data_IF_248037044523
#
_entry.id   IF_248037044523
#
_cell.length_a   1.000
_cell.length_b   1.000
_cell.length_c   1.000
_cell.angle_alpha   90.00
_cell.angle_beta   90.00
_cell.angle_gamma   90.00
#
_symmetry.space_group_name_H-M   'P 1'
#
loop_
_entity.id
_entity.type
_entity.pdbx_description
1 polymer ?
#
# COMPACT_ATOMS: atom_id res chain seq x y z
N UNK A 1 -14.90 19.00 -10.51
CA UNK A 1 -14.26 18.90 -9.24
C UNK A 1 -13.32 18.11 -9.50
N UNK A 2 -11.68 18.52 -9.61
CA UNK A 2 -10.84 16.97 -9.74
C UNK A 2 -10.53 16.74 -8.26
N UNK A 3 -11.05 15.75 -7.98
CA UNK A 3 -10.73 15.29 -6.85
C UNK A 3 -8.98 14.21 -6.92
N UNK A 4 -8.79 14.84 -5.70
CA UNK A 4 -6.98 14.30 -5.64
C UNK A 4 -7.02 12.81 -5.64
N UNK A 5 -6.01 12.14 -6.48
CA UNK A 5 -6.21 10.86 -6.60
C UNK A 5 -5.57 9.94 -5.44
N UNK A 6 -6.09 9.05 -5.30
CA UNK A 6 -5.61 8.17 -4.03
C UNK A 6 -5.44 7.05 -4.12
N UNK A 7 -4.49 6.33 -3.26
CA UNK A 7 -4.33 5.17 -3.89
C UNK A 7 -4.56 4.08 -3.31
N UNK A 8 -4.84 2.53 -3.88
CA UNK A 8 -5.73 1.74 -3.30
C UNK A 8 -4.93 0.51 -2.78
N UNK A 9 -4.67 0.60 -1.09
CA UNK A 9 -3.76 -0.57 -0.80
C UNK A 9 -3.80 -1.75 -0.96
N UNK A 10 -5.03 -2.23 -1.71
CA UNK A 10 -5.10 -3.72 -1.35
C UNK A 10 -5.08 -4.22 -2.38
N UNK A 11 -5.73 -3.54 -3.61
CA UNK A 11 -5.65 -3.28 -5.26
C UNK A 11 -3.87 -3.21 -5.58
N UNK A 12 -3.13 -1.98 -5.01
CA UNK A 12 -1.47 -2.01 -5.03
C UNK A 12 -1.05 -3.57 -4.16
N UNK A 13 -0.95 -3.90 -3.15
CA UNK A 13 -0.55 -5.22 -2.41
C UNK A 13 -0.87 -6.46 -3.33
N UNK A 14 -1.97 -6.48 -4.02
CA UNK A 14 -2.59 -7.45 -5.05
C UNK A 14 -1.50 -7.67 -6.23
N UNK A 15 -1.11 -6.27 -6.89
CA UNK A 15 -0.22 -6.16 -7.78
C UNK A 15 1.07 -6.47 -7.64
N UNK A 16 1.98 -6.16 -6.50
CA UNK A 16 2.95 -6.43 -6.30
C UNK A 16 3.02 -7.71 -6.39
N UNK A 17 1.97 -8.48 -5.50
CA UNK A 17 2.04 -9.91 -5.61
C UNK A 17 2.15 -10.78 -7.08
N UNK A 18 1.14 -10.14 -7.83
CA UNK A 18 1.21 -10.68 -9.19
C UNK A 18 2.54 -10.29 -10.02
N UNK A 19 2.67 -9.16 -9.70
CA UNK A 19 4.38 -8.88 -10.22
C UNK A 19 5.62 -9.68 -10.19
N UNK A 20 5.49 -10.01 -8.59
CA UNK A 20 6.61 -10.84 -8.12
C UNK A 20 6.47 -12.38 -8.56
N UNK A 21 5.19 -12.50 -9.13
CA UNK A 21 5.20 -13.75 -9.32
C UNK A 21 5.49 -14.41 -10.58
N UNK A 22 5.05 -13.08 -11.43
CA UNK A 22 5.18 -13.04 -13.18
C UNK A 22 6.81 -12.82 -13.04
N UNK A 23 7.59 -12.07 -12.21
CA UNK A 23 8.97 -12.56 -12.25
C UNK A 23 10.06 -14.01 -11.76
N UNK A 24 8.55 -14.49 -11.20
CA UNK A 24 9.40 -15.99 -10.80
C UNK A 24 9.78 -16.04 -9.53
N UNK A 25 9.49 -14.55 -8.46
CA UNK A 25 10.55 -14.41 -7.44
C UNK A 25 10.15 -15.00 -6.24
N UNK A 26 10.76 -15.77 -4.96
CA UNK A 26 9.68 -16.00 -3.99
C UNK A 26 10.16 -14.88 -3.35
N UNK A 27 9.37 -15.12 -1.88
CA UNK A 27 9.55 -14.13 -0.79
C UNK A 27 10.76 -13.79 -0.27
N UNK A 28 11.71 -14.95 -0.27
CA UNK A 28 12.83 -15.05 0.55
C UNK A 28 14.05 -14.50 -0.24
N UNK A 29 14.08 -14.38 -1.59
CA UNK A 29 14.47 -13.73 -3.01
C UNK A 29 14.77 -12.21 -2.29
N UNK A 30 13.25 -11.99 -2.62
CA UNK A 30 12.41 -10.66 -2.18
C UNK A 30 13.63 -9.96 -1.14
N UNK A 31 13.43 -10.83 -0.23
CA UNK A 31 13.87 -10.55 1.34
C UNK A 31 15.46 -10.33 1.17
N UNK A 32 16.00 -11.04 1.18
CA UNK A 32 17.95 -10.82 -0.06
C UNK A 32 18.01 -9.63 -0.05
N UNK A 33 17.24 -9.37 -1.08
CA UNK A 33 17.34 -8.16 -2.34
C UNK A 33 17.24 -6.99 -1.63
N UNK A 34 16.61 -7.02 -0.52
CA UNK A 34 15.92 -5.49 0.63
C UNK A 34 16.67 -5.19 1.51
N UNK A 35 18.01 -6.63 1.97
CA UNK A 35 18.46 -7.04 3.30
C UNK A 35 17.46 -6.75 4.22
N UNK A 36 16.51 -7.29 4.34
CA UNK A 36 15.51 -7.46 5.36
C UNK A 36 15.89 -8.52 6.32
N UNK A 37 15.77 -7.92 7.68
CA UNK A 37 16.04 -9.40 8.89
C UNK A 37 14.80 -10.74 8.60
N UNK A 38 13.54 -10.24 8.46
CA UNK A 38 12.55 -10.91 8.26
C UNK A 38 11.55 -10.42 7.06
N UNK A 39 10.56 -11.17 6.65
CA UNK A 39 10.35 -10.93 5.44
C UNK A 39 8.50 -10.24 5.49
N UNK A 40 8.81 -9.55 6.72
CA UNK A 40 7.16 -9.53 7.26
C UNK A 40 6.23 -7.84 6.32
N UNK A 41 7.44 -7.14 6.41
CA UNK A 41 7.16 -6.02 5.57
C UNK A 41 6.51 -6.50 3.89
N UNK A 42 7.44 -7.33 3.53
CA UNK A 42 6.78 -7.97 1.89
C UNK A 42 5.66 -8.39 2.19
N UNK A 43 5.53 -8.96 3.43
CA UNK A 43 4.22 -9.79 3.24
C UNK A 43 2.52 -8.82 3.75
N UNK A 44 2.84 -7.31 4.37
CA UNK A 44 2.21 -6.16 4.58
C UNK A 44 1.65 -5.75 3.16
N UNK A 45 2.67 -5.17 2.77
CA UNK A 45 2.57 -4.87 1.05
C UNK A 45 2.00 -5.93 0.49
N UNK A 46 1.82 -6.79 0.55
CA UNK A 46 0.98 -7.74 -0.91
C UNK A 46 -0.13 -8.04 -0.03
N UNK A 47 -0.82 -7.87 1.07
CA UNK A 47 -1.66 -8.01 2.08
C UNK A 47 -2.19 -6.36 1.84
N UNK A 48 -1.86 -5.77 1.30
CA UNK A 48 -2.40 -4.04 1.35
C UNK A 48 -2.44 -4.09 2.47
N UNK A 49 -1.68 -3.94 3.98
CA UNK A 49 -1.73 -3.89 5.32
C UNK A 49 -0.81 -2.23 5.10
N UNK A 50 0.40 -2.08 4.31
CA UNK A 50 0.96 -0.63 4.44
C UNK A 50 1.61 -0.40 2.97
N UNK A 51 1.50 0.29 1.90
CA UNK A 51 2.39 0.72 1.09
C UNK A 51 3.88 0.53 1.58
N UNK A 52 4.83 -0.01 0.46
CA UNK A 52 6.25 -0.30 0.58
C UNK A 52 6.87 1.30 0.70
N UNK A 53 7.56 1.91 1.03
CA UNK A 53 8.17 3.06 1.60
C UNK A 53 8.99 3.47 0.02
N UNK A 54 8.69 5.00 -0.22
CA UNK A 54 9.16 5.14 -2.05
C UNK A 54 10.41 4.58 -2.43
N UNK A 55 11.66 4.52 -1.37
CA UNK A 55 13.11 3.81 -1.72
C UNK A 55 12.61 2.28 -2.00
N UNK A 56 11.66 1.57 -1.36
CA UNK A 56 11.27 -0.08 -1.78
C UNK A 56 10.71 0.27 -2.85
N UNK A 57 9.76 1.21 -3.42
CA UNK A 57 8.99 1.18 -4.62
C UNK A 57 9.91 1.57 -5.42
N UNK A 58 10.95 1.95 -5.65
CA UNK A 58 12.11 2.66 -6.26
C UNK A 58 12.43 0.97 -6.36
N UNK A 59 13.29 0.38 -5.73
CA UNK A 59 13.58 -0.45 -5.76
C UNK A 59 12.68 -2.03 -6.45
N UNK A 60 11.96 -1.89 -5.92
CA UNK A 60 10.71 -2.69 -6.71
C UNK A 60 10.47 -2.36 -8.30
N UNK A 61 10.45 -1.21 -8.69
CA UNK A 61 10.44 -0.86 -10.18
C UNK A 61 11.72 -1.56 -11.04
N UNK A 62 12.86 -1.11 -10.54
CA UNK A 62 14.26 -1.82 -11.14
C UNK A 62 13.88 -3.36 -10.99
N UNK A 63 13.77 -4.12 -9.76
CA UNK A 63 14.01 -5.43 -9.46
C UNK A 63 12.76 -6.30 -10.83
N UNK A 64 11.61 -5.22 -10.69
CA UNK A 64 10.41 -5.75 -11.40
C UNK A 64 10.36 -5.38 -13.43
N UNK A 65 11.50 -4.34 -13.47
CA UNK A 65 11.74 -3.99 -14.85
C UNK A 65 10.36 -3.29 -15.18
N UNK A 66 9.46 -1.99 -14.51
CA UNK A 66 8.21 -1.77 -14.48
C UNK A 66 8.57 -0.19 -13.45
N UNK A 67 7.60 0.56 -14.63
CA UNK A 67 7.33 1.96 -13.55
C UNK A 67 7.07 1.96 -11.92
N UNK A 68 7.12 3.07 -11.24
CA UNK A 68 6.50 3.28 -10.11
C UNK A 68 5.18 3.05 -10.13
N UNK A 69 4.79 3.64 -11.30
CA UNK A 69 2.82 4.33 -11.75
C UNK A 69 2.44 2.92 -12.18
N UNK A 70 2.85 1.95 -12.44
CA UNK A 70 2.72 0.79 -13.16
C UNK A 70 2.73 -0.40 -11.92
N UNK A 71 3.37 -0.01 -10.59
CA UNK A 71 3.22 -0.84 -9.28
C UNK A 71 1.68 -0.35 -8.37
N UNK A 72 1.99 0.89 -8.59
CA UNK A 72 0.67 2.00 -7.44
C UNK A 72 -0.68 1.75 -8.35
N UNK A 73 -1.93 1.46 -7.64
CA UNK A 73 -3.26 0.97 -8.30
C UNK A 73 -4.00 2.42 -7.45
N UNK A 74 -4.39 3.05 -8.52
CA UNK A 74 -5.53 4.19 -8.34
C UNK A 74 -6.92 3.26 -7.28
N UNK A 75 -7.42 4.18 -6.06
CA UNK A 75 -8.62 4.28 -5.83
C UNK A 75 -9.86 4.57 -7.18
N UNK A 76 -10.26 3.77 -8.05
CA UNK A 76 -11.50 4.16 -9.12
C UNK A 76 -12.74 4.18 -8.28
N UNK A 77 -13.00 4.04 -7.10
CA UNK A 77 -14.08 4.50 -6.15
C UNK A 77 -14.32 5.27 -5.74
N UNK A 78 -14.99 6.54 -5.63
CA UNK A 78 -14.93 7.34 -4.87
C UNK A 78 -16.55 7.37 -3.76
N UNK A 79 -16.80 6.43 -4.01
CA UNK A 79 -18.51 6.59 -3.39
C UNK A 79 -18.34 5.47 -1.77
N UNK A 80 -16.99 4.98 -1.71
CA UNK A 80 -16.70 4.44 -0.22
C UNK A 80 -15.97 5.36 0.41
N UNK A 81 -15.55 6.60 0.20
CA UNK A 81 -14.64 7.67 0.65
C UNK A 81 -15.27 8.66 1.48
N UNK A 82 -16.67 8.73 2.09
CA UNK A 82 -17.80 9.67 2.34
C UNK A 82 -18.14 9.10 3.49
N UNK A 83 -17.94 9.25 5.07
CA UNK A 83 -17.97 10.54 5.17
C UNK A 83 -17.07 10.76 6.79
N UNK A 84 -15.61 10.98 5.65
CA UNK A 84 -14.90 11.60 7.19
C UNK A 84 -14.72 13.12 6.48
N UNK A 85 -15.72 13.90 7.08
CA UNK A 85 -15.43 15.18 7.93
C UNK A 85 -14.26 15.51 7.83
N UNK A 86 -13.13 16.26 6.91
CA UNK A 86 -11.94 16.67 7.34
C UNK A 86 -12.18 17.87 8.31
N UNK A 87 -12.40 17.92 9.22
CA UNK A 87 -12.29 19.26 10.14
C UNK A 87 -10.76 19.06 10.83
N UNK A 88 -9.78 20.08 10.04
CA UNK A 88 -8.39 20.60 10.35
C UNK A 88 -8.95 21.53 12.19
N UNK A 89 -8.28 20.61 12.99
CA UNK A 89 -8.36 20.95 14.56
C UNK A 89 -6.54 20.04 15.08
N UNK A 90 -6.00 21.06 15.60
CA UNK A 90 -4.55 21.16 15.81
C UNK A 90 -4.31 19.82 17.12
N UNK A 91 -3.35 19.29 17.29
CA UNK A 91 -2.73 19.20 17.83
C UNK A 91 -3.37 17.78 18.73
N UNK A 92 -3.97 17.62 18.81
CA UNK A 92 -4.30 16.32 19.82
C UNK A 92 -5.23 15.16 19.55
N UNK A 93 -5.39 13.84 19.00
CA UNK A 93 -6.00 13.20 18.40
C UNK A 93 -6.14 12.05 19.69
N UNK A 94 -6.73 12.31 20.52
CA UNK A 94 -7.21 11.13 21.58
C UNK A 94 -8.52 10.41 21.15
N UNK A 95 -8.42 9.04 20.95
CA UNK A 95 -9.13 8.57 19.97
C UNK A 95 -10.02 7.59 20.97
N UNK A 96 -11.13 8.13 20.72
CA UNK A 96 -12.16 7.65 21.80
C UNK A 96 -12.94 6.76 20.86
N UNK A 97 -12.85 5.34 21.07
CA UNK A 97 -13.59 4.26 20.23
C UNK A 97 -14.93 4.24 21.50
N UNK A 98 -15.88 4.52 20.71
CA UNK A 98 -17.46 4.28 22.00
C UNK A 98 -18.30 3.52 20.50
N UNK A 99 -18.22 1.95 20.92
CA UNK A 99 -18.56 0.95 19.88
C UNK A 99 -20.23 1.38 20.40
N UNK A 100 -21.31 1.39 19.69
CA UNK A 100 -22.50 1.31 20.17
C UNK A 100 -22.77 0.20 19.10
N UNK A 101 -23.76 -0.51 19.24
CA UNK A 101 -24.60 -1.43 18.23
C UNK A 101 -24.00 -2.93 18.13
N UNK A 102 -24.47 -4.08 18.77
CA UNK A 102 -25.79 -4.53 19.16
C UNK A 102 -25.59 -5.53 20.02
#
# INVERSE_FOLDING_TARGET
MNIFPVIDLEATGANILRLRKQKGLSVKELQAYFGFECPQAIYKWQWGQSLPSVDNLFALSKLFNTSIDEILVECTHHQDLLPFRVKCIGRYVKFLVKRERN
#
